data_IF_492032562113
#
_entry.id   IF_492032562113
#
_cell.length_a   1.000
_cell.length_b   1.000
_cell.length_c   1.000
_cell.angle_alpha   90.00
_cell.angle_beta   90.00
_cell.angle_gamma   90.00
#
_symmetry.space_group_name_H-M   'P 1'
#
loop_
_entity.id
_entity.type
_entity.pdbx_description
1 polymer ?
#
# COMPACT_ATOMS: atom_id res chain seq x y z
N UNK A 1 7.26 18.57 15.50
CA UNK A 1 7.63 17.66 14.26
C UNK A 1 7.93 17.79 13.17
N UNK A 2 9.26 17.25 12.59
CA UNK A 2 9.88 17.20 11.71
C UNK A 2 9.29 16.14 10.74
N UNK A 3 8.43 16.43 9.55
CA UNK A 3 8.45 15.80 8.69
C UNK A 3 9.26 15.31 7.77
N UNK A 4 9.91 14.19 7.89
CA UNK A 4 10.59 13.60 6.98
C UNK A 4 10.02 13.49 5.79
N UNK A 5 10.24 14.26 4.69
CA UNK A 5 9.65 14.08 3.50
C UNK A 5 10.62 12.61 3.19
N UNK A 6 9.35 12.06 2.72
CA UNK A 6 10.11 10.49 1.94
C UNK A 6 10.29 11.41 0.34
N UNK A 7 11.67 11.16 -0.39
CA UNK A 7 11.71 11.55 -1.14
C UNK A 7 11.16 10.09 -2.18
N UNK A 8 10.22 10.60 -2.82
CA UNK A 8 9.29 9.79 -4.00
C UNK A 8 10.55 9.53 -5.25
N UNK A 9 10.94 10.34 -5.45
CA UNK A 9 12.46 9.94 -6.63
C UNK A 9 13.33 9.07 -6.15
N UNK A 10 13.91 8.93 -5.09
CA UNK A 10 14.60 8.19 -4.78
C UNK A 10 13.86 7.11 -3.93
N UNK A 11 12.31 6.74 -3.87
CA UNK A 11 11.60 5.55 -3.80
C UNK A 11 11.43 4.96 -4.88
N UNK A 12 11.13 5.68 -6.18
CA UNK A 12 10.82 5.18 -7.16
C UNK A 12 12.03 4.47 -8.07
N UNK A 13 13.34 5.42 -7.70
CA UNK A 13 14.32 4.44 -8.11
C UNK A 13 14.71 2.74 -7.21
N UNK A 14 14.66 3.10 -6.01
CA UNK A 14 14.48 1.98 -5.53
C UNK A 14 13.34 0.80 -5.88
N UNK A 15 12.39 1.15 -6.10
CA UNK A 15 11.62 0.06 -6.90
C UNK A 15 11.59 -0.15 -8.05
N UNK A 16 12.29 0.20 -8.85
CA UNK A 16 13.13 0.08 -10.45
C UNK A 16 14.35 -0.94 -10.36
N UNK A 17 15.21 -0.99 -9.38
CA UNK A 17 16.22 -1.54 -9.10
C UNK A 17 16.13 -3.04 -8.46
N UNK A 18 15.01 -2.81 -7.72
CA UNK A 18 14.44 -4.44 -6.74
C UNK A 18 14.04 -5.20 -8.20
N UNK A 19 12.94 -4.61 -9.05
CA UNK A 19 12.56 -5.06 -9.79
C UNK A 19 13.07 -5.73 -11.22
N UNK A 20 14.44 -5.27 -11.26
CA UNK A 20 15.51 -5.80 -12.61
C UNK A 20 15.61 -7.08 -13.11
N UNK A 21 14.52 -8.06 -12.70
CA UNK A 21 14.37 -9.37 -13.19
C UNK A 21 12.85 -9.87 -13.19
N UNK A 22 12.38 -9.10 -14.54
CA UNK A 22 10.72 -10.23 -14.77
C UNK A 22 9.74 -9.61 -14.67
N UNK A 23 9.24 -8.58 -13.57
CA UNK A 23 8.38 -8.23 -13.10
C UNK A 23 8.00 -6.69 -13.12
N UNK A 24 6.84 -6.38 -14.32
CA UNK A 24 6.47 -4.98 -14.78
C UNK A 24 6.40 -3.96 -13.44
N UNK A 25 6.78 -3.34 -13.30
CA UNK A 25 6.52 -1.91 -12.80
C UNK A 25 5.39 -1.07 -13.68
N UNK A 26 3.92 -1.21 -13.13
CA UNK A 26 3.36 -0.01 -13.57
C UNK A 26 3.31 1.48 -12.91
N UNK A 27 3.28 1.75 -11.91
CA UNK A 27 3.71 3.11 -11.08
C UNK A 27 3.28 2.78 -9.25
N UNK A 28 3.77 3.68 -8.93
CA UNK A 28 3.25 3.88 -7.30
C UNK A 28 1.72 4.59 -7.16
N UNK A 29 0.85 3.92 -6.48
CA UNK A 29 -0.24 4.59 -6.20
C UNK A 29 -0.33 5.97 -5.49
N UNK A 30 0.18 5.00 -4.04
CA UNK A 30 0.50 6.13 -2.97
C UNK A 30 0.54 5.36 -1.89
N UNK A 31 0.84 5.73 -0.59
CA UNK A 31 0.81 5.77 1.09
C UNK A 31 -0.29 5.63 1.32
N UNK A 32 -0.53 4.28 1.86
CA UNK A 32 -1.80 3.59 2.89
C UNK A 32 -1.32 3.97 4.34
N UNK A 33 -2.12 4.50 5.30
CA UNK A 33 -1.52 4.74 6.93
C UNK A 33 -2.00 2.80 7.29
N UNK A 34 -2.59 2.20 6.77
CA UNK A 34 -2.85 0.78 7.37
C UNK A 34 -2.99 -0.31 6.22
N UNK A 35 -2.40 -1.55 6.26
CA UNK A 35 -2.50 -2.51 5.75
C UNK A 35 -3.49 -4.28 6.96
N UNK A 36 -4.48 -3.98 6.54
CA UNK A 36 -5.61 -5.47 6.95
C UNK A 36 -5.55 -6.66 6.54
N UNK A 37 -4.60 -6.75 7.11
CA UNK A 37 -4.09 -8.60 6.42
C UNK A 37 -5.12 -9.70 6.81
N UNK A 38 -6.53 -9.18 7.82
CA UNK A 38 -6.91 -9.92 8.88
C UNK A 38 -8.47 -9.73 8.07
N UNK A 39 -9.41 -10.87 8.01
CA UNK A 39 -10.97 -10.44 7.52
C UNK A 39 -11.59 -9.66 8.63
N UNK A 40 -11.99 -8.53 8.04
CA UNK A 40 -12.71 -7.22 8.96
C UNK A 40 -14.01 -7.21 7.93
N UNK A 41 -15.34 -6.74 9.32
CA UNK A 41 -16.40 -6.59 8.71
C UNK A 41 -16.41 -4.96 8.01
N UNK A 42 -16.47 -5.21 6.73
CA UNK A 42 -16.95 -3.35 6.00
C UNK A 42 -18.03 -2.88 6.08
N UNK A 43 -19.26 -3.45 6.43
CA UNK A 43 -20.28 -3.43 7.04
C UNK A 43 -20.36 -1.99 8.24
N UNK A 44 -19.53 -2.44 9.13
CA UNK A 44 -19.73 -2.08 10.61
C UNK A 44 -18.19 -0.62 10.45
N UNK A 45 -18.50 0.42 11.22
CA UNK A 45 -17.29 1.31 11.11
C UNK A 45 -16.12 1.18 12.07
N UNK A 46 -14.97 1.31 11.93
CA UNK A 46 -13.52 1.57 12.33
C UNK A 46 -13.73 2.15 13.63
N UNK A 47 -13.27 1.80 14.45
CA UNK A 47 -12.94 2.75 15.67
C UNK A 47 -11.72 4.33 15.89
N UNK A 48 -12.50 4.69 16.13
CA UNK A 48 -11.79 6.24 15.97
C UNK A 48 -10.39 6.25 15.80
N UNK A 49 -9.34 5.16 15.98
CA UNK A 49 -8.13 5.49 15.94
C UNK A 49 -7.79 4.86 14.02
N UNK A 50 -8.54 4.77 13.46
CA UNK A 50 -8.91 4.67 12.02
C UNK A 50 -9.39 5.11 10.83
N UNK A 51 -10.12 6.50 11.66
CA UNK A 51 -10.93 7.37 10.84
C UNK A 51 -10.09 8.78 10.27
N UNK A 52 -10.60 8.90 8.89
CA UNK A 52 -9.48 9.67 7.26
C UNK A 52 -8.69 8.65 7.35
N UNK A 53 -8.52 7.93 7.78
CA UNK A 53 -7.40 6.72 6.94
C UNK A 53 -7.43 6.17 5.58
N UNK A 54 -6.64 6.43 4.69
CA UNK A 54 -6.29 5.51 3.91
C UNK A 54 -5.78 4.12 3.89
N UNK A 55 -6.53 3.19 3.66
CA UNK A 55 -6.26 1.78 4.17
C UNK A 55 -6.13 0.67 2.88
N UNK A 56 -5.10 -0.11 3.26
CA UNK A 56 -5.31 -1.40 2.17
C UNK A 56 -5.36 -2.92 2.60
N UNK A 57 -7.13 -3.41 2.51
CA UNK A 57 -7.36 -4.45 2.30
C UNK A 57 -7.35 -5.79 1.77
N UNK A 58 -6.77 -6.94 2.51
CA UNK A 58 -6.01 -8.11 1.77
C UNK A 58 -6.20 -9.21 2.26
N UNK A 59 -7.49 -9.52 2.77
CA UNK A 59 -7.79 -10.86 3.65
C UNK A 59 -9.21 -11.11 3.98
N UNK A 60 -9.86 -10.55 3.03
CA UNK A 60 -11.40 -10.93 3.18
C UNK A 60 -11.63 -11.99 2.53
N UNK A 61 -12.97 -12.65 2.71
CA UNK A 61 -13.04 -14.21 2.09
C UNK A 61 -13.86 -14.13 0.55
N UNK A 62 -15.00 -12.75 0.57
CA UNK A 62 -15.15 -12.03 -0.73
C UNK A 62 -14.19 -11.66 -1.13
N UNK A 63 -13.18 -11.87 -2.34
CA UNK A 63 -11.86 -11.34 -2.47
C UNK A 63 -12.53 -10.07 -3.63
N UNK A 64 -13.77 -9.85 -4.03
CA UNK A 64 -13.91 -8.34 -4.92
C UNK A 64 -13.73 -7.47 -3.54
N UNK A 65 -13.91 -7.30 -2.11
CA UNK A 65 -13.74 -6.16 -0.83
C UNK A 65 -12.61 -6.28 -1.03
N UNK A 66 -11.49 -6.72 -1.22
CA UNK A 66 -10.08 -6.89 -1.26
C UNK A 66 -9.51 -5.57 -2.26
N UNK A 67 -8.75 -4.67 -1.31
CA UNK A 67 -8.33 -3.39 -2.14
C UNK A 67 -8.32 -2.09 -1.44
N UNK A 68 -8.16 -0.72 -1.92
CA UNK A 68 -7.98 0.14 -1.33
C UNK A 68 -9.02 1.29 -0.76
N UNK A 69 -9.06 1.42 0.02
CA UNK A 69 -10.12 2.38 0.85
C UNK A 69 -9.58 3.47 1.20
N UNK A 70 -10.69 4.50 1.49
CA UNK A 70 -10.48 5.49 2.22
C UNK A 70 -11.87 5.30 3.50
N UNK A 71 -11.18 5.41 4.63
CA UNK A 71 -12.11 5.52 5.93
C UNK A 71 -12.88 7.16 6.49
N UNK A 72 -13.76 6.96 6.31
CA UNK A 72 -14.61 8.64 6.15
C UNK A 72 -14.67 9.01 8.09
N UNK A 73 -15.15 10.34 8.50
CA UNK A 73 -15.05 10.75 9.56
C UNK A 73 -15.79 9.92 10.55
N UNK A 74 -16.30 8.73 10.09
CA UNK A 74 -17.57 8.41 10.84
C UNK A 74 -17.18 6.86 10.90
N UNK A 75 -15.95 6.64 10.52
CA UNK A 75 -15.45 5.40 10.23
C UNK A 75 -15.79 4.20 9.23
N UNK A 76 -16.54 5.14 8.38
CA UNK A 76 -17.06 4.17 6.99
C UNK A 76 -16.33 3.93 5.98
N UNK A 77 -16.39 2.94 5.75
CA UNK A 77 -15.64 2.41 4.39
C UNK A 77 -16.14 3.15 3.14
N UNK A 78 -15.06 3.31 2.01
CA UNK A 78 -15.29 3.98 0.89
C UNK A 78 -14.46 3.48 0.53
N UNK A 79 -14.68 2.57 -0.41
CA UNK A 79 -13.58 1.99 -1.58
C UNK A 79 -13.28 2.90 -2.55
N UNK A 80 -11.68 2.89 -3.11
CA UNK A 80 -11.25 3.82 -3.72
C UNK A 80 -11.21 3.62 -5.08
N UNK A 81 -12.39 4.04 -6.19
CA UNK A 81 -12.06 3.88 -7.83
C UNK A 81 -11.10 4.24 -8.02
N UNK A 82 -10.07 3.29 -8.53
CA UNK A 82 -8.75 3.43 -8.97
C UNK A 82 -8.28 2.90 -9.90
N UNK A 83 -8.12 3.68 -11.36
CA UNK A 83 -7.29 2.47 -12.39
C UNK A 83 -6.69 1.75 -11.75
N UNK A 84 -6.16 0.21 -11.67
CA UNK A 84 -5.14 -0.22 -10.60
C UNK A 84 -5.00 -1.32 -12.39
N UNK A 85 -3.47 -1.69 -11.89
CA UNK A 85 -3.07 -2.55 -13.14
C UNK A 85 -1.89 -3.51 -12.26
N UNK A 86 -2.03 -4.70 -12.93
CA UNK A 86 -1.15 -4.93 -12.06
C UNK A 86 0.59 -5.02 -12.36
N UNK A 87 1.18 -4.89 -11.33
CA UNK A 87 2.56 -4.17 -11.40
C UNK A 87 2.59 -2.75 -10.26
N UNK A 88 1.48 -2.27 -9.63
CA UNK A 88 1.14 -1.42 -8.96
C UNK A 88 1.45 -1.54 -7.77
N UNK A 89 1.98 -0.17 -6.99
CA UNK A 89 2.69 -0.21 -5.35
C UNK A 89 1.92 0.63 -4.52
N UNK A 90 1.66 0.30 -3.70
CA UNK A 90 1.42 1.34 -2.40
C UNK A 90 2.67 0.89 -0.97
N UNK A 91 2.94 2.06 -0.21
CA UNK A 91 3.64 1.94 0.66
C UNK A 91 2.61 2.08 1.71
N UNK A 92 2.97 0.91 3.13
CA UNK A 92 2.57 1.07 3.93
C UNK A 92 3.80 2.62 4.98
N UNK A 93 2.65 3.74 5.24
CA UNK A 93 3.42 4.58 6.06
C UNK A 93 3.96 4.44 7.65
N UNK A 94 5.04 4.41 7.32
CA UNK A 94 6.31 4.48 8.81
C UNK A 94 6.47 5.90 8.88
N UNK A 95 6.48 5.67 10.38
CA UNK A 95 7.46 7.16 10.62
C UNK A 95 9.49 6.70 10.28
N UNK A 96 9.74 5.28 10.56
CA UNK A 96 10.94 5.43 10.12
C UNK A 96 10.46 4.84 8.64
N UNK A 97 11.31 5.55 7.56
CA UNK A 97 11.37 5.02 6.25
C UNK A 97 12.18 4.14 5.48
N UNK A 98 12.99 3.71 6.38
CA UNK A 98 13.78 1.95 6.66
C UNK A 98 13.13 0.98 6.43
N UNK A 99 12.23 1.06 7.59
CA UNK A 99 11.21 0.09 8.01
C UNK A 99 9.76 0.25 7.04
N UNK A 100 9.46 1.07 5.67
CA UNK A 100 8.56 0.94 5.18
C UNK A 100 8.13 -0.73 4.44
N UNK A 101 6.65 -1.06 4.68
CA UNK A 101 6.54 -1.75 4.18
C UNK A 101 5.67 -1.93 3.04
N UNK A 102 5.78 -2.64 1.86
CA UNK A 102 5.18 -2.34 0.18
C UNK A 102 4.39 -3.03 -0.13
N UNK A 103 3.27 -2.97 -0.76
CA UNK A 103 2.99 -4.75 -1.49
C UNK A 103 2.69 -3.94 -2.70
N UNK A 104 2.52 -4.93 -3.40
CA UNK A 104 2.36 -4.85 -5.15
C UNK A 104 1.22 -5.85 -5.27
N UNK A 105 0.44 -5.50 -6.62
CA UNK A 105 -0.75 -5.54 -7.09
C UNK A 105 -0.09 -6.44 -7.65
N UNK A 106 -0.21 -8.14 -8.06
CA UNK A 106 -0.03 -8.98 -8.86
C UNK A 106 -0.85 -9.59 -9.53
N UNK A 107 -2.09 -9.32 -9.07
CA UNK A 107 -3.25 -10.09 -9.93
C UNK A 107 -4.64 -9.11 -9.76
N UNK A 108 -4.96 -8.44 -10.79
CA UNK A 108 -6.52 -8.02 -10.77
C UNK A 108 -7.20 -8.97 -11.95
N UNK A 109 -8.37 -9.19 -11.25
CA UNK A 109 -9.62 -10.14 -12.04
C UNK A 109 -11.15 -9.35 -11.93
N UNK A 110 -11.96 -9.79 -12.33
CA UNK A 110 -13.42 -9.18 -12.24
C UNK A 110 -13.87 -9.69 -10.70
N UNK A 111 -12.83 -9.89 -10.03
CA UNK A 111 -14.03 -10.43 -8.72
C UNK A 111 -12.58 -10.61 -7.80
N UNK A 112 -11.22 -10.74 -7.70
CA UNK A 112 -10.30 -9.85 -6.90
C UNK A 112 -9.21 -8.91 -7.19
N UNK A 113 -8.39 -8.76 -6.11
CA UNK A 113 -7.35 -8.21 -6.56
C UNK A 113 -6.60 -8.87 -5.62
N UNK A 114 -5.35 -9.10 -5.82
CA UNK A 114 -4.02 -9.86 -5.05
C UNK A 114 -2.99 -9.04 -4.59
N UNK A 115 -2.57 -8.81 -3.42
CA UNK A 115 -1.86 -7.74 -3.14
C UNK A 115 -0.64 -8.93 -2.55
N UNK A 116 0.66 -8.81 -2.79
CA UNK A 116 1.68 -8.97 -2.14
C UNK A 116 2.52 -8.42 -1.61
N UNK A 117 2.76 -8.59 -0.15
CA UNK A 117 3.98 -7.84 0.47
C UNK A 117 5.67 -8.03 0.40
N UNK A 118 6.44 -7.09 0.18
CA UNK A 118 7.38 -7.30 -0.39
C UNK A 118 8.45 -5.85 0.38
N UNK A 119 9.68 -6.10 0.27
CA UNK A 119 10.58 -5.52 1.16
C UNK A 119 11.47 -5.12 0.11
N UNK A 120 11.73 -3.45 0.19
CA UNK A 120 13.25 -3.21 -0.40
C UNK A 120 14.18 -3.37 0.50
N UNK A 121 14.78 -4.86 0.51
CA UNK A 121 15.99 -5.29 0.84
C UNK A 121 17.00 -4.68 -0.24
N UNK A 122 18.19 -3.92 0.30
CA UNK A 122 19.69 -3.14 -0.62
C UNK A 122 20.00 -2.11 -0.19
N UNK A 123 21.24 -2.15 0.63
CA UNK A 123 22.26 -1.33 0.98
C UNK A 123 21.88 0.01 2.07
N UNK A 124 22.45 0.50 3.11
CA UNK A 124 22.34 1.03 3.45
C UNK A 124 22.00 2.56 2.97
N UNK A 125 20.75 3.43 4.00
CA UNK A 125 20.81 4.82 3.36
C UNK A 125 21.66 5.89 4.12
N UNK A 126 23.15 5.64 4.20
CA UNK A 126 23.96 6.44 4.67
C UNK A 126 25.30 6.02 4.05
N UNK A 127 25.69 6.57 2.78
CA UNK A 127 26.56 6.70 1.98
C UNK A 127 26.19 7.31 0.90
N UNK A 128 25.57 8.99 1.34
CA UNK A 128 26.60 10.39 0.19
C UNK A 128 27.82 10.44 0.65
N UNK A 129 28.47 9.73 -0.33
CA UNK A 129 29.94 10.52 0.10
C UNK A 129 30.43 12.06 -0.46
#
# INVERSE_FOLDING_TARGET
MINKYININALLNRIVDHQQHVERFVGFIGVVDRAFQVPMNIARPLPPSDWQSTVLLTAQQNLSENGLYQIDERGLWQSLPTDLEPGNIVALGSQNPESNRYFKLIEINLQKQIWQPFELSGLNPLQVQ
#
